data_IF_126905153751
#
_entry.id   IF_126905153751
#
_cell.length_a   1.000
_cell.length_b   1.000
_cell.length_c   1.000
_cell.angle_alpha   90.00
_cell.angle_beta   90.00
_cell.angle_gamma   90.00
#
_symmetry.space_group_name_H-M   'P 1'
#
loop_
_entity.id
_entity.type
_entity.pdbx_description
1 polymer ?
#
# COMPACT_ATOMS: atom_id res chain seq x y z
N UNK A 1 -22.37 -8.41 17.65
CA UNK A 1 -22.29 -7.44 16.25
C UNK A 1 -23.79 -7.27 16.24
N UNK A 2 -24.46 -6.07 16.53
CA UNK A 2 -25.74 -4.81 16.69
C UNK A 2 -25.92 -5.13 14.97
N UNK A 3 -27.09 -6.40 14.82
CA UNK A 3 -27.49 -5.77 13.11
C UNK A 3 -28.60 -5.28 13.13
N UNK A 4 -29.58 -4.44 14.04
CA UNK A 4 -30.47 -3.13 14.31
C UNK A 4 -29.65 -1.69 13.93
N UNK A 5 -28.52 -1.52 14.58
CA UNK A 5 -27.63 -0.45 14.59
C UNK A 5 -27.31 -0.61 12.98
N UNK A 6 -26.56 -1.90 12.70
CA UNK A 6 -26.17 -1.88 10.92
C UNK A 6 -26.87 -1.68 10.13
N UNK A 7 -28.38 -2.53 10.26
CA UNK A 7 -29.43 -2.22 9.26
C UNK A 7 -30.04 0.06 9.51
N UNK A 8 -29.63 0.29 10.57
CA UNK A 8 -30.18 1.67 10.44
C UNK A 8 -28.99 2.17 9.29
N UNK A 9 -27.57 2.19 9.91
CA UNK A 9 -26.39 2.68 8.94
C UNK A 9 -26.70 2.50 7.70
N UNK A 10 -26.65 1.42 7.16
CA UNK A 10 -26.68 0.92 6.16
C UNK A 10 -28.09 1.71 4.92
N UNK A 11 -29.12 1.69 6.23
CA UNK A 11 -30.25 2.85 5.17
C UNK A 11 -30.11 4.29 4.74
N UNK A 12 -28.83 4.91 5.65
CA UNK A 12 -28.33 6.33 5.01
C UNK A 12 -27.18 6.54 4.87
N UNK A 13 -26.59 5.39 4.62
CA UNK A 13 -25.19 5.02 4.22
C UNK A 13 -25.20 5.51 2.59
N UNK A 14 -24.25 6.89 2.01
CA UNK A 14 -24.24 7.20 0.48
C UNK A 14 -23.83 6.28 0.07
N UNK A 15 -23.42 5.06 -0.76
CA UNK A 15 -22.84 4.34 -1.50
C UNK A 15 -22.54 3.07 -0.87
N UNK A 16 -21.26 2.00 -1.17
CA UNK A 16 -21.03 1.01 -1.24
C UNK A 16 -20.55 1.03 -0.01
N UNK A 17 -21.07 0.51 1.40
CA UNK A 17 -20.73 0.59 2.27
C UNK A 17 -19.53 -0.75 2.51
N UNK A 18 -18.64 -0.93 3.25
CA UNK A 18 -17.18 -1.51 3.58
C UNK A 18 -17.75 -1.82 5.65
N UNK A 19 -18.93 -3.61 5.28
CA UNK A 19 -18.98 -3.90 7.30
C UNK A 19 -18.20 -4.46 7.61
N UNK A 20 -17.77 -4.74 8.13
CA UNK A 20 -16.64 -5.01 9.46
C UNK A 20 -17.57 -5.52 10.75
N UNK A 21 -17.94 -6.54 10.86
CA UNK A 21 -17.43 -8.00 10.25
C UNK A 21 -18.61 -8.95 10.41
N UNK A 22 -18.26 -10.08 9.45
CA UNK A 22 -18.99 -11.39 9.97
C UNK A 22 -17.77 -12.38 10.14
N UNK A 23 -17.67 -13.50 11.30
CA UNK A 23 -16.94 -14.24 11.50
C UNK A 23 -17.39 -15.75 10.73
N UNK A 24 -16.48 -16.35 11.00
CA UNK A 24 -17.17 -18.03 10.33
C UNK A 24 -17.40 -18.82 10.93
N UNK A 25 -18.27 -18.03 12.20
CA UNK A 25 -19.25 -18.26 12.94
C UNK A 25 -20.95 -18.54 12.41
N UNK A 26 -21.83 -19.41 12.64
CA UNK A 26 -22.67 -19.84 11.63
C UNK A 26 -23.94 -17.89 12.19
N UNK A 27 -24.41 -18.18 13.33
CA UNK A 27 -25.01 -17.37 13.96
C UNK A 27 -24.34 -15.82 12.90
N UNK A 28 -22.92 -15.53 13.23
CA UNK A 28 -22.39 -14.49 12.56
C UNK A 28 -22.81 -13.95 10.93
N UNK A 29 -22.77 -15.58 10.24
CA UNK A 29 -23.29 -15.07 8.71
C UNK A 29 -24.40 -14.88 8.61
N UNK A 30 -25.45 -15.61 9.35
CA UNK A 30 -26.80 -15.48 9.55
C UNK A 30 -27.49 -14.17 9.29
N UNK A 31 -27.10 -13.48 10.33
CA UNK A 31 -27.17 -12.05 10.73
C UNK A 31 -27.10 -11.20 9.87
N UNK A 32 -25.55 -11.03 8.64
CA UNK A 32 -25.15 -10.06 8.81
C UNK A 32 -25.33 -10.07 6.90
N UNK A 33 -25.28 -11.48 6.58
CA UNK A 33 -25.24 -11.58 5.24
C UNK A 33 -26.71 -11.20 4.46
N UNK A 34 -27.96 -11.42 5.24
CA UNK A 34 -29.31 -10.91 4.25
C UNK A 34 -29.07 -9.27 4.45
N UNK A 35 -28.31 -8.88 5.12
CA UNK A 35 -27.98 -7.16 5.42
C UNK A 35 -27.37 -6.96 3.82
N UNK A 36 -25.84 -7.79 3.83
CA UNK A 36 -25.72 -7.18 2.66
C UNK A 36 -26.16 -7.46 1.66
N UNK A 37 -27.01 -8.79 1.40
CA UNK A 37 -28.01 -9.13 0.00
C UNK A 37 -28.44 -7.72 -0.14
N UNK A 38 -29.34 -7.44 1.26
CA UNK A 38 -30.17 -6.30 0.77
C UNK A 38 -29.93 -5.10 0.43
N UNK A 39 -28.49 -4.06 1.28
CA UNK A 39 -28.07 -3.29 0.74
C UNK A 39 -26.54 -2.85 -0.55
N UNK A 40 -26.44 -4.40 -0.61
CA UNK A 40 -25.19 -4.33 -1.45
C UNK A 40 -23.85 -3.70 -1.21
N UNK A 41 -23.04 -4.52 0.06
CA UNK A 41 -21.98 -3.89 0.68
C UNK A 41 -21.11 -4.73 0.80
N UNK A 42 -19.84 -4.47 0.62
CA UNK A 42 -18.77 -5.47 1.26
C UNK A 42 -18.60 -5.56 2.11
N UNK A 43 -18.20 -7.21 2.15
CA UNK A 43 -18.10 -7.45 4.29
C UNK A 43 -17.25 -7.89 4.03
N UNK A 44 -16.47 -7.86 5.65
CA UNK A 44 -15.00 -8.26 5.98
C UNK A 44 -15.46 -9.50 6.85
N UNK A 45 -15.05 -10.94 6.34
CA UNK A 45 -14.79 -11.60 6.76
C UNK A 45 -13.46 -12.41 7.74
N UNK A 46 -13.48 -12.05 9.18
CA UNK A 46 -12.79 -12.79 10.06
C UNK A 46 -12.61 -14.29 10.28
N UNK A 47 -10.47 -14.44 10.00
CA UNK A 47 -10.31 -16.30 9.97
C UNK A 47 -10.41 -16.66 11.46
N UNK A 48 -12.02 -16.49 12.12
CA UNK A 48 -12.23 -17.15 13.40
C UNK A 48 -13.65 -17.79 13.05
N UNK A 49 -13.80 -18.94 14.05
CA UNK A 49 -15.20 -19.11 14.06
C UNK A 49 -15.43 -19.92 15.98
N UNK A 50 -16.10 -20.94 16.26
CA UNK A 50 -16.78 -21.16 17.12
C UNK A 50 -15.55 -22.08 17.97
N UNK A 51 -14.52 -22.73 17.35
CA UNK A 51 -13.10 -22.43 17.89
C UNK A 51 -11.72 -22.02 18.30
N UNK A 52 -12.70 -20.16 17.93
CA UNK A 52 -11.42 -19.30 17.41
C UNK A 52 -11.13 -19.19 17.08
N UNK A 53 -9.56 -18.55 16.79
CA UNK A 53 -8.59 -17.97 16.20
C UNK A 53 -7.74 -19.12 15.97
N UNK A 54 -7.74 -19.91 14.24
CA UNK A 54 -7.08 -20.91 14.70
C UNK A 54 -5.48 -20.56 14.55
N UNK A 55 -4.26 -21.24 15.03
CA UNK A 55 -2.68 -21.12 15.52
C UNK A 55 -2.19 -21.27 13.97
N UNK A 56 -3.07 -21.63 12.96
CA UNK A 56 -2.11 -22.47 11.89
C UNK A 56 -2.71 -21.29 10.50
N UNK A 57 -1.84 -21.09 9.69
CA UNK A 57 -2.64 -20.58 8.30
C UNK A 57 -3.48 -21.48 7.61
N UNK A 58 -3.47 -22.91 7.78
CA UNK A 58 -4.71 -24.30 7.21
C UNK A 58 -5.70 -23.78 7.56
N UNK A 59 -6.27 -23.63 8.89
CA UNK A 59 -7.16 -23.53 9.62
C UNK A 59 -7.71 -22.11 8.87
N UNK A 60 -7.10 -21.37 9.31
CA UNK A 60 -7.71 -19.65 8.47
C UNK A 60 -7.94 -19.66 7.24
N UNK A 61 -7.47 -20.14 6.30
CA UNK A 61 -7.97 -20.47 4.94
C UNK A 61 -9.04 -21.06 5.14
N UNK A 62 -9.10 -22.72 5.57
CA UNK A 62 -10.60 -23.30 5.96
C UNK A 62 -11.92 -22.39 6.53
N UNK A 63 -11.78 -21.26 7.67
CA UNK A 63 -12.27 -20.46 7.85
C UNK A 63 -13.15 -19.50 6.91
N UNK A 64 -11.94 -19.03 6.17
CA UNK A 64 -12.01 -18.38 4.78
C UNK A 64 -12.96 -18.31 3.79
N UNK A 65 -12.46 -20.26 3.23
CA UNK A 65 -13.35 -20.86 2.69
C UNK A 65 -14.89 -20.60 2.63
N UNK A 66 -15.12 -21.56 4.37
CA UNK A 66 -16.35 -21.30 4.89
C UNK A 66 -16.93 -20.12 4.96
N UNK A 67 -16.64 -19.27 4.81
CA UNK A 67 -17.27 -18.05 4.63
C UNK A 67 -17.70 -17.59 2.94
N UNK A 68 -16.95 -17.54 2.31
CA UNK A 68 -16.73 -17.29 1.15
C UNK A 68 -17.99 -18.20 0.48
N UNK A 69 -18.17 -19.69 1.10
CA UNK A 69 -18.89 -20.52 0.47
C UNK A 69 -20.84 -20.06 0.44
N UNK A 70 -20.67 -19.96 2.18
CA UNK A 70 -21.97 -19.54 2.85
C UNK A 70 -22.55 -18.15 2.27
N UNK A 71 -21.34 -17.34 1.80
CA UNK A 71 -22.03 -15.98 1.24
C UNK A 71 -22.43 -15.76 0.12
N UNK A 72 -21.65 -16.86 -0.77
CA UNK A 72 -22.16 -17.24 -1.89
C UNK A 72 -24.09 -18.14 -2.35
N UNK A 73 -24.10 -18.74 -0.97
CA UNK A 73 -25.83 -19.16 -1.10
C UNK A 73 -26.74 -18.05 -0.68
N UNK A 74 -26.48 -16.49 -0.37
CA UNK A 74 -26.91 -15.11 -0.14
C UNK A 74 -26.72 -14.44 -1.49
N UNK A 75 -26.25 -15.01 -2.68
CA UNK A 75 -25.68 -14.35 -3.50
C UNK A 75 -24.63 -13.07 -3.90
N UNK A 76 -23.76 -12.96 -2.74
CA UNK A 76 -22.71 -12.12 -2.22
C UNK A 76 -21.30 -13.09 -3.06
N UNK A 77 -20.78 -11.91 -4.04
CA UNK A 77 -19.76 -11.82 -5.12
C UNK A 77 -18.61 -12.52 -4.36
N UNK A 78 -17.86 -13.29 -4.46
CA UNK A 78 -16.17 -13.24 -4.04
C UNK A 78 -15.70 -11.88 -3.86
N UNK A 79 -15.46 -11.03 -5.41
CA UNK A 79 -15.28 -9.99 -5.58
C UNK A 79 -15.82 -8.28 -3.99
N UNK A 80 -16.95 -8.97 -3.54
CA UNK A 80 -17.82 -8.28 -2.55
C UNK A 80 -17.17 -8.47 -1.42
N UNK A 81 -16.09 -9.96 -1.06
CA UNK A 81 -15.52 -10.34 -0.12
C UNK A 81 -14.69 -10.14 0.67
N UNK A 82 -13.58 -9.43 1.53
CA UNK A 82 -12.45 -8.93 2.12
C UNK A 82 -12.24 -10.04 3.13
N UNK A 83 -11.26 -10.95 3.21
CA UNK A 83 -10.91 -11.83 4.33
C UNK A 83 -9.89 -10.97 5.37
N UNK A 84 -9.86 -10.79 6.57
CA UNK A 84 -9.32 -10.24 7.55
C UNK A 84 -8.56 -11.45 7.88
N UNK A 85 -7.24 -11.95 7.50
CA UNK A 85 -6.50 -12.62 8.07
C UNK A 85 -5.89 -12.80 9.91
N UNK A 86 -6.26 -12.00 10.47
CA UNK A 86 -5.88 -11.40 11.77
C UNK A 86 -4.63 -11.65 11.93
N UNK A 87 -3.99 -10.59 12.47
CA UNK A 87 -2.95 -9.78 13.31
C UNK A 87 -2.97 -10.40 14.92
N UNK A 88 -2.00 -11.19 14.84
CA UNK A 88 -1.98 -11.21 16.65
C UNK A 88 -0.26 -11.10 17.10
N UNK A 89 -0.84 -10.68 18.49
CA UNK A 89 0.47 -9.96 18.82
C UNK A 89 1.17 -10.62 18.86
N UNK A 90 2.92 -10.23 19.00
CA UNK A 90 3.86 -10.60 18.68
C UNK A 90 4.41 -11.04 20.21
N UNK A 91 4.39 -10.40 21.34
CA UNK A 91 4.63 -10.26 22.42
C UNK A 91 3.77 -11.51 23.13
N UNK A 92 2.37 -12.04 22.64
CA UNK A 92 2.36 -13.17 23.42
C UNK A 92 1.55 -14.44 22.41
N UNK A 93 2.37 -14.14 21.57
CA UNK A 93 2.12 -15.06 19.92
C UNK A 93 3.55 -15.01 19.30
N UNK A 94 4.86 -15.37 19.51
CA UNK A 94 6.06 -14.90 18.80
C UNK A 94 5.84 -15.41 17.35
N UNK A 95 4.96 -16.40 16.78
CA UNK A 95 4.53 -16.80 15.46
C UNK A 95 3.74 -16.30 14.81
N UNK A 96 3.08 -15.43 15.53
CA UNK A 96 1.36 -14.73 15.10
C UNK A 96 2.07 -14.28 13.80
N UNK A 97 3.12 -13.15 14.00
CA UNK A 97 3.29 -12.47 12.52
C UNK A 97 3.67 -13.61 11.06
N UNK A 98 4.54 -14.41 11.58
CA UNK A 98 4.63 -15.62 10.42
C UNK A 98 3.58 -16.08 9.90
N UNK A 99 2.54 -16.58 10.89
CA UNK A 99 1.39 -17.55 10.45
C UNK A 99 0.46 -16.30 10.00
N UNK A 100 0.18 -15.05 9.97
CA UNK A 100 -0.23 -13.80 9.53
C UNK A 100 0.11 -13.55 8.02
N UNK A 101 1.17 -13.88 7.82
CA UNK A 101 1.86 -13.43 6.75
C UNK A 101 1.54 -14.46 5.56
N UNK A 102 1.65 -15.96 6.16
CA UNK A 102 1.49 -17.01 5.64
C UNK A 102 -0.14 -17.19 4.83
N UNK A 103 -0.80 -16.61 5.84
CA UNK A 103 -2.22 -16.66 5.04
C UNK A 103 -2.46 -15.48 4.52
N UNK A 104 -2.11 -14.45 4.77
CA UNK A 104 -2.27 -13.60 3.24
C UNK A 104 -1.69 -13.93 2.09
N UNK A 105 -0.66 -14.65 1.57
CA UNK A 105 0.00 -15.19 1.17
C UNK A 105 -1.19 -16.38 0.36
N UNK A 106 -1.32 -16.88 0.72
CA UNK A 106 -2.28 -18.25 0.57
C UNK A 106 -3.57 -17.76 0.31
N UNK A 107 -4.42 -16.96 1.04
CA UNK A 107 -5.38 -15.84 0.37
C UNK A 107 -5.44 -15.33 -0.96
N UNK A 108 -3.83 -14.90 -1.34
CA UNK A 108 -3.55 -13.95 -2.59
C UNK A 108 -3.57 -15.07 -3.90
N UNK A 109 -2.91 -16.13 -3.16
CA UNK A 109 -2.29 -17.36 -4.35
C UNK A 109 -2.92 -18.20 -4.73
N UNK A 110 -3.91 -19.09 -3.74
CA UNK A 110 -4.96 -20.04 -3.96
C UNK A 110 -6.54 -19.56 -3.38
N UNK A 111 -6.81 -19.46 -2.90
CA UNK A 111 -8.20 -18.67 -2.67
C UNK A 111 -8.22 -17.27 -3.40
N UNK A 112 -7.60 -16.67 -4.05
CA UNK A 112 -7.84 -15.15 -5.04
C UNK A 112 -9.00 -14.23 -4.26
N UNK A 113 -9.10 -13.83 -3.21
CA UNK A 113 -9.74 -13.09 -2.39
C UNK A 113 -9.01 -11.86 -2.02
N UNK A 114 -9.50 -11.13 -1.87
CA UNK A 114 -8.87 -9.54 -1.27
C UNK A 114 -9.04 -9.66 0.46
N UNK A 115 -8.02 -9.13 0.73
CA UNK A 115 -7.26 -9.53 1.92
C UNK A 115 -7.51 -8.02 2.61
N UNK A 116 -8.15 -7.73 3.89
CA UNK A 116 -7.88 -6.77 4.85
C UNK A 116 -6.97 -7.04 6.16
N UNK A 117 -6.57 -6.19 6.94
CA UNK A 117 -5.64 -6.74 8.42
C UNK A 117 -5.70 -5.23 9.66
N UNK A 118 -6.16 -5.33 10.51
CA UNK A 118 -6.10 -4.40 11.45
C UNK A 118 -4.07 -4.42 11.91
N UNK A 119 -3.46 -3.54 11.23
CA UNK A 119 -1.85 -4.00 11.28
C UNK A 119 -1.59 -3.48 12.65
N UNK A 120 -1.82 -2.62 13.48
CA UNK A 120 -1.31 -2.34 14.63
C UNK A 120 -1.79 -3.19 15.75
N UNK A 121 -2.39 -4.48 15.24
CA UNK A 121 -2.45 -5.53 16.75
C UNK A 121 -1.13 -6.24 16.83
N UNK A 122 -0.42 -6.14 15.27
CA UNK A 122 0.66 -7.34 15.56
C UNK A 122 2.03 -6.67 16.91
N UNK A 123 1.57 -5.47 17.29
CA UNK A 123 2.94 -4.86 18.34
C UNK A 123 1.65 -4.26 19.56
N UNK A 124 1.12 -5.05 20.41
CA UNK A 124 0.19 -4.86 21.70
C UNK A 124 1.07 -5.30 22.05
N UNK A 125 1.36 -4.47 23.39
CA UNK A 125 2.21 -4.92 24.93
C UNK A 125 3.42 -4.14 24.41
N UNK A 126 4.21 -3.57 23.35
CA UNK A 126 5.59 -3.54 22.52
C UNK A 126 5.80 -2.01 22.83
N UNK A 127 6.95 -2.00 23.38
CA UNK A 127 7.82 -0.39 23.41
C UNK A 127 7.65 -0.18 21.35
N UNK A 128 8.08 1.55 21.43
CA UNK A 128 7.74 1.98 20.34
C UNK A 128 7.24 0.76 18.96
N UNK A 129 5.95 0.92 19.29
CA UNK A 129 4.91 0.30 18.11
C UNK A 129 4.92 0.65 16.59
N UNK A 130 5.27 1.93 16.95
CA UNK A 130 5.39 2.44 14.45
C UNK A 130 6.53 1.65 13.92
N UNK A 131 7.29 1.06 14.60
CA UNK A 131 8.75 0.28 14.05
C UNK A 131 8.20 -0.61 13.78
N UNK A 132 7.48 -1.81 14.90
CA UNK A 132 6.87 -2.84 14.19
C UNK A 132 6.42 -2.72 12.94
N UNK A 133 5.11 -1.69 13.34
CA UNK A 133 3.63 -1.71 12.70
C UNK A 133 4.50 -1.30 11.24
N UNK A 134 5.37 -0.61 10.99
CA UNK A 134 5.53 0.19 9.77
C UNK A 134 6.09 -1.35 9.02
N UNK A 135 7.35 -1.75 9.59
CA UNK A 135 8.07 -2.99 9.03
C UNK A 135 6.58 -4.38 8.85
N UNK A 136 6.00 -4.55 9.52
CA UNK A 136 4.85 -5.38 9.34
C UNK A 136 4.24 -5.00 8.53
N UNK A 137 3.84 -3.97 8.21
CA UNK A 137 2.91 -3.61 7.37
C UNK A 137 3.60 -3.80 5.59
N UNK A 138 4.96 -3.35 5.51
CA UNK A 138 5.56 -3.26 4.46
C UNK A 138 5.77 -5.11 3.89
N UNK A 139 5.67 -5.37 4.93
CA UNK A 139 5.73 -7.67 5.10
C UNK A 139 4.47 -7.93 4.26
N UNK A 140 3.54 -7.18 5.01
CA UNK A 140 1.57 -7.87 4.56
C UNK A 140 1.62 -7.24 3.52
N UNK A 141 1.82 -6.01 2.88
CA UNK A 141 1.45 -5.73 1.43
C UNK A 141 1.96 -6.53 0.42
N UNK A 142 3.53 -7.23 1.06
CA UNK A 142 4.33 -7.97 0.27
C UNK A 142 3.74 -9.36 -0.03
N UNK A 143 2.69 -10.10 1.27
CA UNK A 143 2.16 -10.96 1.14
C UNK A 143 0.93 -10.80 0.33
N UNK A 144 0.76 -10.01 -0.09
CA UNK A 144 -0.89 -9.95 -0.88
C UNK A 144 -1.74 -9.03 -0.12
N UNK A 145 -1.45 -8.37 1.28
CA UNK A 145 -2.53 -7.24 1.92
C UNK A 145 -3.27 -6.26 0.84
N UNK A 146 -4.34 -6.64 0.48
CA UNK A 146 -4.94 -5.86 -0.16
C UNK A 146 -5.03 -4.08 0.27
N UNK A 147 -5.85 -4.34 1.64
CA UNK A 147 -6.49 -2.91 2.22
C UNK A 147 -5.68 -3.10 3.91
N UNK A 148 -5.46 -1.84 4.41
CA UNK A 148 -5.32 -2.15 5.42
C UNK A 148 -5.65 -1.19 6.70
N UNK A 149 -6.30 -1.60 7.82
CA UNK A 149 -6.79 -0.79 8.47
C UNK A 149 -5.59 -0.30 9.24
N UNK A 150 -5.18 1.23 9.13
CA UNK A 150 -4.13 1.71 9.66
C UNK A 150 -4.52 3.18 10.26
N UNK A 151 -3.54 3.49 11.11
CA UNK A 151 -3.80 5.26 11.11
C UNK A 151 -3.43 6.41 10.23
N UNK A 152 -3.83 6.99 9.56
CA UNK A 152 -3.37 7.29 7.86
C UNK A 152 -2.38 8.67 8.58
N UNK A 153 -2.35 9.17 9.93
CA UNK A 153 -1.71 10.38 10.32
C UNK A 153 -0.92 9.75 11.26
N UNK A 154 -0.01 8.31 10.94
CA UNK A 154 1.17 7.53 11.42
C UNK A 154 1.92 8.21 10.40
N UNK A 155 2.78 8.76 10.38
CA UNK A 155 3.97 9.50 9.60
C UNK A 155 4.78 7.86 9.11
N UNK A 156 5.55 7.18 9.88
CA UNK A 156 5.85 5.63 9.70
C UNK A 156 5.01 4.26 8.89
N UNK A 157 3.96 4.75 9.61
CA UNK A 157 3.13 3.53 8.41
C UNK A 157 2.82 4.29 6.96
N UNK A 158 2.68 5.80 7.00
CA UNK A 158 2.21 6.35 5.75
C UNK A 158 3.84 5.96 4.42
N UNK A 159 5.38 6.80 5.57
CA UNK A 159 6.28 6.39 4.49
C UNK A 159 6.82 4.76 4.41
N UNK A 160 6.48 3.31 4.71
CA UNK A 160 6.39 2.54 4.79
C UNK A 160 5.45 1.68 3.43
N UNK A 161 4.04 2.63 3.29
CA UNK A 161 3.26 2.85 2.18
C UNK A 161 4.14 3.28 0.97
N UNK A 162 4.36 4.66 0.98
CA UNK A 162 4.74 5.29 -0.07
C UNK A 162 6.19 4.48 -0.92
N UNK A 163 7.14 4.15 -0.12
CA UNK A 163 8.29 3.83 0.01
C UNK A 163 7.69 2.05 -0.59
N UNK A 164 7.18 1.14 -0.21
CA UNK A 164 6.71 0.23 -1.11
C UNK A 164 5.84 0.19 -2.32
N UNK A 165 4.78 1.37 -2.50
CA UNK A 165 4.69 1.36 -4.12
C UNK A 165 5.92 2.00 -4.78
N UNK A 166 6.85 2.80 -4.45
CA UNK A 166 8.17 3.17 -5.17
C UNK A 166 8.81 1.78 -5.68
N UNK A 167 9.15 1.30 -4.79
CA UNK A 167 10.10 -0.66 -4.74
C UNK A 167 9.54 -1.59 -5.76
N UNK A 168 8.02 -1.24 -5.38
CA UNK A 168 7.25 -2.10 -6.31
C UNK A 168 7.00 -1.81 -7.83
N UNK A 169 7.42 -0.60 -8.27
CA UNK A 169 6.60 -0.03 -9.51
C UNK A 169 5.27 -0.22 -9.74
N UNK A 170 4.54 0.31 -8.64
CA UNK A 170 3.31 0.86 -8.40
C UNK A 170 2.82 2.39 -7.97
N UNK A 171 3.98 2.78 -8.64
CA UNK A 171 4.07 4.18 -8.13
C UNK A 171 4.91 4.83 -9.46
N UNK A 172 4.35 5.02 -10.45
CA UNK A 172 4.93 5.43 -11.80
C UNK A 172 5.75 6.34 -11.78
N UNK A 173 7.29 6.37 -12.54
CA UNK A 173 8.25 7.54 -11.99
C UNK A 173 8.57 7.97 -10.65
N UNK A 174 8.07 6.71 -9.45
CA UNK A 174 7.94 7.39 -8.37
C UNK A 174 7.76 9.00 -8.02
N UNK A 175 6.40 8.96 -8.49
CA UNK A 175 5.99 10.45 -8.80
C UNK A 175 5.15 10.59 -7.20
N UNK A 176 4.42 9.93 -6.89
CA UNK A 176 3.54 9.98 -5.51
C UNK A 176 4.92 10.02 -4.38
N UNK A 177 6.08 9.43 -4.07
CA UNK A 177 6.49 9.25 -3.03
C UNK A 177 7.68 10.80 -3.43
N UNK A 178 8.00 10.86 -5.02
CA UNK A 178 8.40 12.62 -4.56
C UNK A 178 7.64 13.81 -4.48
N UNK A 179 6.39 13.69 -4.58
CA UNK A 179 5.47 14.48 -4.56
C UNK A 179 5.64 14.77 -2.93
N UNK A 180 5.35 13.69 -2.30
CA UNK A 180 5.14 13.62 -0.63
C UNK A 180 6.39 14.28 -0.19
N UNK A 181 7.46 13.88 -0.56
CA UNK A 181 8.96 14.25 0.59
C UNK A 181 9.73 15.47 -0.43
N UNK A 182 9.55 15.46 -1.37
CA UNK A 182 10.25 16.80 -1.92
C UNK A 182 9.86 18.11 -0.89
N UNK A 183 8.40 18.08 -0.87
CA UNK A 183 8.31 19.55 -0.20
C UNK A 183 8.61 19.55 1.51
N UNK A 184 9.25 18.35 2.30
CA UNK A 184 9.56 18.34 3.10
C UNK A 184 10.88 18.58 3.32
N UNK A 185 11.78 18.14 2.20
CA UNK A 185 12.85 18.68 1.92
C UNK A 185 13.06 20.15 1.96
N UNK A 186 12.34 21.22 1.00
CA UNK A 186 12.09 22.41 1.32
C UNK A 186 12.37 23.47 2.62
N UNK A 187 12.03 22.48 3.84
CA UNK A 187 11.85 23.30 5.49
C UNK A 187 13.21 22.42 5.76
N UNK A 188 14.26 22.35 5.40
CA UNK A 188 15.55 22.17 6.01
C UNK A 188 16.45 22.43 5.28
N UNK A 189 17.02 23.72 6.01
CA UNK A 189 18.12 24.57 5.20
C UNK A 189 19.70 23.63 4.67
N UNK A 190 20.13 22.42 5.54
CA UNK A 190 21.05 21.45 5.24
C UNK A 190 20.42 20.92 3.84
N UNK A 191 19.39 20.27 3.70
CA UNK A 191 18.88 19.59 2.46
C UNK A 191 18.95 20.83 1.44
N UNK A 192 18.59 21.56 1.42
CA UNK A 192 18.26 23.37 0.22
C UNK A 192 19.75 23.36 0.32
N UNK A 193 20.91 22.92 0.07
CA UNK A 193 22.38 23.02 -0.39
C UNK A 193 22.15 22.24 -1.46
N UNK A 194 21.97 21.00 -1.28
CA UNK A 194 22.13 19.80 -2.27
C UNK A 194 21.15 20.22 -3.25
N UNK A 195 19.99 20.68 -3.52
CA UNK A 195 18.78 21.00 -4.31
C UNK A 195 18.95 22.50 -5.26
N UNK A 196 19.76 22.19 -5.66
CA UNK A 196 19.74 23.89 -6.74
C UNK A 196 18.21 24.44 -7.30
N UNK A 197 17.68 25.31 -6.99
CA UNK A 197 16.84 26.06 -7.64
C UNK A 197 15.45 25.74 -8.54
N UNK A 198 14.48 25.01 -7.92
CA UNK A 198 13.42 24.26 -9.10
C UNK A 198 11.66 24.49 -8.89
N UNK A 199 11.25 25.30 -9.19
CA UNK A 199 9.80 25.59 -8.96
C UNK A 199 8.90 24.92 -8.88
N UNK A 200 7.96 24.73 -8.05
CA UNK A 200 6.98 24.13 -7.71
C UNK A 200 5.82 24.02 -8.89
N UNK A 201 5.57 23.03 -9.53
CA UNK A 201 4.36 23.22 -10.45
C UNK A 201 3.77 21.50 -10.70
N UNK A 202 2.15 21.56 -10.42
CA UNK A 202 1.44 20.34 -10.41
C UNK A 202 1.78 19.55 -11.52
N UNK A 203 1.55 18.09 -10.91
CA UNK A 203 1.80 16.71 -12.50
C UNK A 203 0.66 16.54 -12.90
N UNK A 204 0.65 17.38 -14.28
CA UNK A 204 0.06 16.77 -15.57
C UNK A 204 0.37 17.51 -17.05
N UNK A 205 0.83 16.42 -17.71
CA UNK A 205 1.24 16.88 -19.00
C UNK A 205 2.13 16.97 -19.14
N UNK A 206 2.46 16.84 -20.78
CA UNK A 206 3.87 17.53 -21.35
C UNK A 206 4.27 18.90 -21.17
N UNK A 207 4.55 19.64 -20.23
CA UNK A 207 4.86 20.73 -20.15
C UNK A 207 6.14 20.35 -18.74
N UNK A 208 6.21 19.41 -18.30
CA UNK A 208 7.44 19.39 -17.58
C UNK A 208 8.62 19.09 -17.66
N UNK A 209 8.82 18.86 -18.91
CA UNK A 209 10.14 19.08 -19.72
C UNK A 209 10.62 20.05 -20.57
N UNK A 210 9.94 21.37 -20.52
CA UNK A 210 10.45 22.72 -20.72
C UNK A 210 11.27 23.37 -20.27
N UNK A 211 11.61 23.18 -18.76
CA UNK A 211 12.15 24.11 -17.99
C UNK A 211 13.48 23.14 -16.97
N UNK A 212 13.36 21.93 -17.74
CA UNK A 212 14.36 20.40 -16.66
C UNK A 212 15.29 20.32 -17.62
N UNK A 213 16.48 20.96 -17.06
CA UNK A 213 18.19 20.10 -18.53
C UNK A 213 18.55 19.25 -18.20
N UNK A 214 18.90 18.68 -18.97
CA UNK A 214 19.22 17.06 -19.11
C UNK A 214 20.16 16.62 -18.24
N UNK A 215 21.06 17.27 -17.46
CA UNK A 215 21.94 16.89 -16.14
C UNK A 215 20.55 16.75 -15.18
N UNK A 216 19.90 17.47 -14.94
CA UNK A 216 19.15 17.61 -13.55
C UNK A 216 17.79 16.10 -13.88
N UNK A 217 17.58 15.40 -14.62
CA UNK A 217 17.12 14.82 -15.22
C UNK A 217 17.50 13.51 -14.93
N UNK A 218 18.60 13.19 -15.08
CA UNK A 218 20.22 12.17 -15.22
C UNK A 218 20.36 12.30 -13.35
N UNK A 219 20.44 13.06 -13.19
CA UNK A 219 20.52 12.95 -11.63
C UNK A 219 19.21 12.82 -10.84
N UNK A 220 18.76 12.77 -11.00
CA UNK A 220 16.99 12.48 -10.57
C UNK A 220 16.17 11.41 -10.87
N UNK A 221 17.46 10.48 -11.94
CA UNK A 221 16.80 9.51 -12.20
C UNK A 221 15.76 9.42 -13.27
N UNK A 222 15.28 10.05 -13.57
CA UNK A 222 14.00 10.34 -14.58
C UNK A 222 14.48 10.24 -15.97
N UNK A 223 14.32 8.76 -16.41
CA UNK A 223 14.64 8.01 -18.17
C UNK A 223 13.60 8.69 -18.72
N UNK A 224 12.55 8.90 -18.87
CA UNK A 224 11.56 8.93 -19.75
C UNK A 224 11.80 10.88 -20.29
N UNK A 225 11.93 11.87 -19.24
CA UNK A 225 12.35 13.43 -19.02
C UNK A 225 13.79 13.33 -19.96
N UNK A 226 14.82 12.55 -19.76
CA UNK A 226 15.73 12.47 -20.06
C UNK A 226 16.21 12.19 -21.50
N UNK A 227 15.25 11.31 -21.88
CA UNK A 227 15.24 10.77 -23.04
C UNK A 227 14.17 11.81 -24.25
N UNK A 228 13.36 12.29 -23.39
CA UNK A 228 12.93 13.75 -24.29
C UNK A 228 13.69 14.74 -24.80
N UNK A 229 14.78 15.21 -23.53
CA UNK A 229 15.11 16.51 -23.07
C UNK A 229 16.40 16.20 -24.59
N UNK A 230 16.51 14.74 -24.53
CA UNK A 230 18.33 14.28 -25.48
C UNK A 230 17.64 14.61 -26.60
N UNK A 231 16.03 14.00 -26.99
CA UNK A 231 15.52 13.79 -28.31
C UNK A 231 15.48 15.27 -28.77
N UNK A 232 15.24 15.84 -28.13
CA UNK A 232 14.74 17.98 -28.47
C UNK A 232 16.31 18.14 -28.69
N UNK A 233 17.01 17.94 -28.11
CA UNK A 233 18.71 18.60 -28.09
C UNK A 233 19.45 17.92 -28.97
N UNK A 234 19.37 16.70 -29.83
CA UNK A 234 20.08 16.28 -30.66
C UNK A 234 19.49 16.70 -32.22
N UNK A 235 18.39 17.66 -32.36
CA UNK A 235 17.67 18.27 -33.30
C UNK A 235 18.85 19.62 -33.64
N UNK A 236 19.50 20.07 -31.86
CA UNK A 236 19.68 21.55 -32.50
C UNK A 236 21.49 21.25 -31.94
N UNK A 237 21.73 20.35 -31.55
CA UNK A 237 23.09 20.12 -31.24
C UNK A 237 23.43 18.62 -31.68
N UNK A 238 24.85 18.73 -32.21
CA UNK A 238 25.88 17.56 -32.20
C UNK A 238 25.97 16.49 -31.31
N UNK A 239 25.36 14.97 -31.27
CA UNK A 239 24.96 14.01 -30.68
C UNK A 239 26.98 14.07 -29.47
N UNK A 240 27.88 14.04 -30.29
CA UNK A 240 29.31 14.09 -29.24
C UNK A 240 29.28 15.63 -28.17
N UNK A 241 28.61 16.50 -28.73
CA UNK A 241 28.47 17.49 -27.74
C UNK A 241 27.82 17.54 -26.34
N UNK A 242 26.46 16.92 -26.53
CA UNK A 242 25.04 16.50 -26.10
C UNK A 242 26.16 15.75 -24.77
N UNK A 243 27.06 14.71 -25.41
CA UNK A 243 27.52 13.68 -24.25
C UNK A 243 28.92 14.58 -23.82
N UNK A 244 29.61 15.42 -24.31
CA UNK A 244 30.80 15.79 -23.45
C UNK A 244 30.24 16.63 -22.77
N UNK A 245 29.44 17.57 -22.99
CA UNK A 245 29.11 19.10 -22.55
C UNK A 245 27.86 18.85 -21.18
N UNK A 246 26.93 17.17 -21.64
CA UNK A 246 25.94 16.99 -20.10
C UNK A 246 25.96 16.09 -19.92
N UNK A 247 26.28 15.07 -20.83
CA UNK A 247 25.86 14.00 -19.68
C UNK A 247 26.84 13.63 -19.12
N UNK A 248 28.18 13.41 -19.55
CA UNK A 248 29.50 13.08 -18.70
C UNK A 248 29.56 13.56 -17.32
N UNK A 249 29.61 15.38 -17.57
CA UNK A 249 29.27 16.27 -16.23
C UNK A 249 27.83 15.89 -15.50
N UNK A 250 27.09 15.32 -16.17
CA UNK A 250 25.48 14.67 -15.47
C UNK A 250 26.21 13.27 -14.55
N UNK A 251 26.73 12.69 -15.28
CA UNK A 251 27.15 11.12 -14.80
C UNK A 251 28.46 11.20 -13.67
N UNK A 252 29.50 12.11 -13.44
CA UNK A 252 30.16 12.12 -13.05
C UNK A 252 29.34 13.01 -11.43
N UNK A 253 28.77 13.89 -11.44
CA UNK A 253 28.00 14.59 -10.53
C UNK A 253 27.52 13.13 -9.90
N UNK A 254 26.41 12.57 -10.55
CA UNK A 254 25.90 11.27 -10.14
C UNK A 254 27.28 10.59 -9.51
N UNK A 255 28.28 10.27 -9.86
CA UNK A 255 29.20 9.52 -9.12
C UNK A 255 29.67 9.92 -7.58
N UNK A 256 30.05 11.13 -7.90
CA UNK A 256 30.62 11.64 -6.94
C UNK A 256 29.47 11.71 -5.47
N UNK A 257 28.46 11.68 -6.04
CA UNK A 257 26.98 11.38 -5.04
C UNK A 257 27.09 10.18 -4.60
N UNK A 258 27.55 9.31 -5.09
CA UNK A 258 27.63 7.34 -4.67
C UNK A 258 29.12 7.42 -3.74
N UNK A 259 29.77 8.14 -3.83
CA UNK A 259 31.09 8.02 -3.16
C UNK A 259 31.06 8.46 -2.05
N UNK A 260 29.93 9.62 -1.36
CA UNK A 260 30.08 10.88 -0.43
C UNK A 260 29.05 10.24 0.36
N UNK A 261 27.91 9.24 0.05
CA UNK A 261 26.76 8.91 0.55
C UNK A 261 25.67 9.55 0.18
#
# INVERSE_FOLDING_TARGET
VDTEAMERALRIYNGKAMVNSVSGKQESMDSVFPLIRKYGGVVIGLTLDEGGIPADAEGRIRIAEKIIAEAAKYGIKKKDIVIDALAMTVSSEPEGAIVTLETLRRLRDEVKVNTVLGVSNISFGLPSRPVINSAFYTMAMMNGLSAGIINPSSEDMMKAWYAYHALMALDENCGRYIARYSAASAGNPAAAAAQGTGNSGNPGTAEHAAGMGLAAAIEKGLRDDAHMITQRMSEEKEPLDIINEELIPALNRVGDGFENG
#
